data_IF_951475607444
#
_entry.id   IF_951475607444
#
_cell.length_a   1.000
_cell.length_b   1.000
_cell.length_c   1.000
_cell.angle_alpha   90.00
_cell.angle_beta   90.00
_cell.angle_gamma   90.00
#
_symmetry.space_group_name_H-M   'P 1'
#
loop_
_entity.id
_entity.type
_entity.pdbx_description
1 polymer ?
2 non-polymer ?
3 non-polymer ?
4 non-polymer ?
5 water ?
#
# COMPACT_ATOMS: atom_id res chain seq x y z
N UNK A 4 22.16 20.54 13.03
CA UNK A 4 21.85 19.46 13.96
C UNK A 4 21.03 18.36 13.26
N UNK A 5 20.42 18.70 12.12
CA UNK A 5 19.44 17.82 11.50
C UNK A 5 19.63 17.77 9.99
N UNK A 6 19.12 16.70 9.39
CA UNK A 6 19.33 16.49 7.97
C UNK A 6 18.48 17.41 7.12
N UNK A 7 17.28 17.74 7.57
CA UNK A 7 16.45 18.66 6.83
C UNK A 7 16.78 20.08 7.25
N UNK A 8 17.02 20.93 6.25
CA UNK A 8 17.31 22.33 6.58
C UNK A 8 16.06 23.06 7.04
N UNK A 9 14.89 22.57 6.68
CA UNK A 9 13.66 23.09 7.22
C UNK A 9 12.62 21.98 7.09
N UNK A 10 11.63 22.04 7.96
CA UNK A 10 10.62 20.98 8.02
C UNK A 10 9.47 21.32 7.10
N UNK A 11 9.78 21.23 5.81
CA UNK A 11 8.85 21.56 4.76
C UNK A 11 9.15 20.65 3.59
N UNK A 12 8.21 20.64 2.65
CA UNK A 12 8.44 19.88 1.44
C UNK A 12 9.67 20.38 0.71
N UNK A 13 9.87 21.69 0.69
CA UNK A 13 11.06 22.29 0.09
C UNK A 13 12.31 21.77 0.77
N UNK A 14 12.27 21.65 2.09
CA UNK A 14 13.42 21.10 2.79
C UNK A 14 13.65 19.65 2.42
N UNK A 15 12.58 18.89 2.29
CA UNK A 15 12.73 17.50 1.89
C UNK A 15 13.32 17.40 0.50
N UNK A 16 12.82 18.20 -0.44
CA UNK A 16 13.34 18.13 -1.80
C UNK A 16 14.82 18.50 -1.83
N UNK A 17 15.21 19.53 -1.09
CA UNK A 17 16.63 19.88 -1.07
C UNK A 17 17.44 18.74 -0.49
N UNK A 18 16.90 18.08 0.53
CA UNK A 18 17.61 16.95 1.11
C UNK A 18 17.73 15.80 0.12
N UNK A 19 16.66 15.53 -0.63
CA UNK A 19 16.70 14.47 -1.61
C UNK A 19 17.77 14.70 -2.66
N UNK A 20 18.01 15.97 -2.99
CA UNK A 20 19.02 16.34 -3.98
C UNK A 20 20.33 16.72 -3.33
N UNK A 21 20.63 16.11 -2.19
CA UNK A 21 21.92 16.22 -1.56
C UNK A 21 22.57 14.84 -1.58
N UNK A 22 23.88 14.82 -1.35
CA UNK A 22 24.59 13.55 -1.27
C UNK A 22 24.14 12.76 -0.05
N UNK A 23 23.45 13.41 0.89
CA UNK A 23 23.00 12.70 2.09
C UNK A 23 21.95 11.64 1.75
N UNK A 24 21.16 11.85 0.68
CA UNK A 24 19.94 11.09 0.46
C UNK A 24 20.11 10.16 -0.74
N UNK A 25 20.30 8.90 -0.46
CA UNK A 25 20.47 7.91 -1.50
C UNK A 25 19.37 6.90 -1.55
N UNK A 26 18.71 6.62 -0.43
CA UNK A 26 17.79 5.50 -0.33
C UNK A 26 16.50 5.96 0.31
N UNK A 27 15.41 5.79 -0.42
CA UNK A 27 14.10 6.21 0.03
C UNK A 27 13.27 4.98 0.22
N UNK A 28 12.62 4.88 1.34
CA UNK A 28 11.62 3.85 1.56
C UNK A 28 10.28 4.54 1.54
N UNK A 29 9.37 4.01 0.76
CA UNK A 29 8.00 4.48 0.79
C UNK A 29 7.17 3.51 1.60
N UNK A 30 6.26 4.04 2.38
CA UNK A 30 5.25 3.26 3.07
C UNK A 30 3.93 3.81 2.61
N UNK A 31 3.09 2.96 2.02
CA UNK A 31 1.88 3.47 1.42
C UNK A 31 0.69 2.64 1.83
N UNK A 32 -0.46 3.27 1.76
CA UNK A 32 -1.68 2.56 1.95
C UNK A 32 -2.77 3.07 1.03
N UNK A 33 -4.00 2.87 1.47
CA UNK A 33 -5.13 2.93 0.58
C UNK A 33 -5.33 4.33 0.02
N UNK A 34 -4.83 5.34 0.71
CA UNK A 34 -5.00 6.69 0.24
C UNK A 34 -4.27 7.00 -1.05
N UNK A 35 -3.29 6.19 -1.41
CA UNK A 35 -2.61 6.43 -2.67
C UNK A 35 -3.41 5.93 -3.85
N UNK A 36 -4.51 5.22 -3.62
CA UNK A 36 -5.29 4.67 -4.71
C UNK A 36 -6.68 5.24 -4.79
N UNK A 37 -7.06 6.12 -3.88
CA UNK A 37 -8.40 6.65 -3.98
C UNK A 37 -8.57 7.47 -5.24
N UNK A 38 -7.54 8.19 -5.67
CA UNK A 38 -7.69 8.94 -6.90
C UNK A 38 -7.60 8.06 -8.13
N UNK A 39 -7.33 6.78 -7.96
CA UNK A 39 -7.46 5.79 -9.03
C UNK A 39 -8.85 5.18 -9.02
N UNK A 40 -9.75 5.73 -8.23
CA UNK A 40 -11.08 5.20 -8.19
C UNK A 40 -11.26 4.01 -7.30
N UNK A 41 -10.37 3.80 -6.35
CA UNK A 41 -10.51 2.72 -5.39
C UNK A 41 -10.76 3.36 -4.03
N UNK A 42 -11.98 3.48 -3.56
CA UNK A 42 -12.20 4.23 -2.32
C UNK A 42 -11.51 3.55 -1.13
N UNK A 43 -11.09 4.36 -0.16
CA UNK A 43 -10.53 3.88 1.10
C UNK A 43 -11.69 3.56 2.04
N UNK A 44 -12.64 2.76 1.55
CA UNK A 44 -13.73 2.23 2.35
C UNK A 44 -13.86 0.78 1.91
N UNK A 45 -13.61 -0.15 2.83
CA UNK A 45 -13.51 -1.55 2.48
C UNK A 45 -14.56 -2.39 3.18
N UNK A 46 -15.45 -1.77 3.93
CA UNK A 46 -16.52 -2.52 4.53
C UNK A 46 -17.61 -2.79 3.51
N UNK A 47 -18.34 -3.89 3.66
CA UNK A 47 -19.49 -4.13 2.79
C UNK A 47 -20.50 -2.98 2.86
N UNK A 48 -21.12 -2.70 1.72
CA UNK A 48 -22.25 -1.79 1.72
C UNK A 48 -23.34 -2.34 2.63
N UNK A 49 -24.28 -1.48 2.97
CA UNK A 49 -25.41 -1.94 3.75
C UNK A 49 -26.14 -3.05 3.02
N UNK A 50 -26.37 -2.85 1.72
CA UNK A 50 -27.06 -3.87 0.95
C UNK A 50 -26.31 -5.19 0.95
N UNK A 51 -24.99 -5.12 0.79
CA UNK A 51 -24.22 -6.36 0.81
C UNK A 51 -24.28 -7.03 2.17
N UNK A 52 -24.05 -6.27 3.24
CA UNK A 52 -24.09 -6.87 4.57
C UNK A 52 -25.43 -7.56 4.79
N UNK A 53 -26.53 -6.92 4.37
CA UNK A 53 -27.84 -7.53 4.54
C UNK A 53 -27.99 -8.77 3.67
N UNK A 54 -27.44 -8.71 2.46
CA UNK A 54 -27.44 -9.87 1.58
C UNK A 54 -26.69 -11.04 2.17
N UNK A 55 -25.76 -10.78 3.07
CA UNK A 55 -24.92 -11.83 3.62
C UNK A 55 -25.45 -12.38 4.93
N UNK A 56 -26.67 -12.02 5.32
CA UNK A 56 -27.21 -12.48 6.60
C UNK A 56 -27.09 -13.99 6.74
N UNK A 57 -27.34 -14.71 5.65
CA UNK A 57 -27.37 -16.17 5.71
C UNK A 57 -26.01 -16.80 6.00
N UNK A 58 -24.92 -16.03 5.95
CA UNK A 58 -23.60 -16.54 6.29
C UNK A 58 -23.23 -16.25 7.73
N UNK A 59 -24.12 -15.56 8.47
CA UNK A 59 -23.98 -15.35 9.90
C UNK A 59 -22.61 -14.83 10.29
N UNK A 60 -22.25 -13.70 9.71
CA UNK A 60 -21.08 -12.97 10.17
C UNK A 60 -21.22 -12.70 11.66
N UNK A 61 -20.31 -13.20 12.49
CA UNK A 61 -20.49 -13.02 13.95
C UNK A 61 -20.48 -11.55 14.33
N UNK A 62 -19.72 -10.74 13.59
CA UNK A 62 -19.60 -9.31 13.73
C UNK A 62 -19.28 -8.81 12.32
N UNK A 63 -19.69 -7.58 11.97
CA UNK A 63 -19.54 -7.15 10.56
C UNK A 63 -18.11 -7.19 10.05
N UNK A 64 -17.12 -6.93 10.91
CA UNK A 64 -15.74 -6.92 10.45
C UNK A 64 -15.14 -8.32 10.30
N UNK A 65 -15.90 -9.36 10.66
CA UNK A 65 -15.43 -10.73 10.47
C UNK A 65 -15.16 -11.03 9.01
N UNK A 66 -15.75 -10.25 8.10
CA UNK A 66 -15.54 -10.48 6.69
C UNK A 66 -14.09 -10.28 6.29
N UNK A 67 -13.32 -9.57 7.11
CA UNK A 67 -11.91 -9.38 6.82
C UNK A 67 -11.03 -10.43 7.47
N UNK A 68 -11.61 -11.30 8.27
CA UNK A 68 -10.83 -12.15 9.14
C UNK A 68 -10.66 -13.53 8.52
N UNK A 69 -9.46 -14.07 8.69
CA UNK A 69 -9.16 -15.37 8.12
C UNK A 69 -9.98 -16.47 8.76
N UNK A 70 -10.19 -16.41 10.07
CA UNK A 70 -10.95 -17.46 10.72
C UNK A 70 -12.35 -17.57 10.12
N UNK A 71 -12.97 -16.42 9.91
CA UNK A 71 -14.30 -16.44 9.33
C UNK A 71 -14.25 -16.86 7.88
N UNK A 72 -13.26 -16.37 7.13
CA UNK A 72 -13.11 -16.81 5.74
C UNK A 72 -13.03 -18.32 5.63
N UNK A 73 -12.31 -18.95 6.56
CA UNK A 73 -12.16 -20.39 6.51
C UNK A 73 -13.48 -21.08 6.80
N UNK A 74 -14.36 -20.42 7.57
CA UNK A 74 -15.69 -20.99 7.76
C UNK A 74 -16.61 -20.72 6.57
N UNK A 75 -16.62 -19.49 6.07
CA UNK A 75 -17.49 -19.11 4.96
C UNK A 75 -16.73 -18.15 4.06
N UNK A 76 -16.25 -18.61 2.91
CA UNK A 76 -15.52 -17.70 2.01
C UNK A 76 -16.42 -16.80 1.21
N UNK A 77 -17.71 -17.10 1.11
CA UNK A 77 -18.56 -16.36 0.18
C UNK A 77 -18.68 -14.89 0.54
N UNK A 78 -18.82 -14.50 1.81
CA UNK A 78 -18.88 -13.07 2.10
C UNK A 78 -17.68 -12.32 1.57
N UNK A 79 -16.48 -12.84 1.79
CA UNK A 79 -15.31 -12.18 1.27
C UNK A 79 -15.41 -12.00 -0.23
N UNK A 80 -15.81 -13.05 -0.95
CA UNK A 80 -15.81 -12.91 -2.40
C UNK A 80 -16.92 -11.99 -2.87
N UNK A 81 -18.02 -11.90 -2.13
CA UNK A 81 -19.06 -10.94 -2.47
C UNK A 81 -18.57 -9.53 -2.23
N UNK A 82 -17.84 -9.34 -1.14
CA UNK A 82 -17.23 -8.04 -0.90
C UNK A 82 -16.24 -7.72 -2.00
N UNK A 83 -15.42 -8.70 -2.37
CA UNK A 83 -14.45 -8.49 -3.42
C UNK A 83 -15.14 -8.06 -4.71
N UNK A 84 -16.28 -8.67 -5.02
CA UNK A 84 -17.02 -8.25 -6.20
C UNK A 84 -17.46 -6.80 -6.07
N UNK A 85 -18.00 -6.44 -4.91
CA UNK A 85 -18.49 -5.08 -4.74
C UNK A 85 -17.35 -4.08 -4.82
N UNK A 86 -16.16 -4.45 -4.37
CA UNK A 86 -15.04 -3.53 -4.29
C UNK A 86 -14.12 -3.62 -5.51
N UNK A 87 -14.41 -4.50 -6.44
CA UNK A 87 -13.49 -4.76 -7.54
C UNK A 87 -13.33 -3.50 -8.40
N UNK A 88 -12.14 -2.95 -8.53
CA UNK A 88 -11.99 -1.72 -9.31
C UNK A 88 -12.41 -1.92 -10.75
N UNK A 89 -12.95 -0.85 -11.35
CA UNK A 89 -13.35 -0.91 -12.75
C UNK A 89 -12.20 -0.81 -13.71
N UNK A 90 -11.07 -0.31 -13.25
CA UNK A 90 -9.88 -0.15 -14.07
C UNK A 90 -8.72 -0.13 -13.09
N UNK A 91 -7.53 -0.38 -13.63
CA UNK A 91 -6.31 -0.40 -12.83
C UNK A 91 -5.35 0.60 -13.43
N UNK A 92 -5.57 1.85 -13.09
CA UNK A 92 -4.79 2.96 -13.60
C UNK A 92 -4.09 3.59 -12.42
N UNK A 93 -2.80 3.34 -12.23
CA UNK A 93 -2.12 3.89 -11.07
C UNK A 93 -2.14 5.40 -11.10
N UNK A 94 -1.93 5.97 -9.93
CA UNK A 94 -2.04 7.38 -9.75
C UNK A 94 -0.70 8.05 -9.97
N UNK A 95 -0.78 9.39 -10.00
CA UNK A 95 0.42 10.21 -9.98
C UNK A 95 1.36 9.78 -8.87
N UNK A 96 0.82 9.51 -7.70
CA UNK A 96 1.64 9.06 -6.58
C UNK A 96 2.36 7.75 -6.90
N UNK A 97 1.63 6.79 -7.49
CA UNK A 97 2.30 5.56 -7.87
C UNK A 97 3.43 5.84 -8.84
N UNK A 98 3.19 6.70 -9.84
CA UNK A 98 4.21 6.96 -10.82
C UNK A 98 5.34 7.76 -10.22
N UNK A 99 5.07 8.55 -9.19
CA UNK A 99 6.16 9.21 -8.49
C UNK A 99 7.11 8.16 -7.91
N UNK A 100 6.54 7.09 -7.36
CA UNK A 100 7.40 6.03 -6.87
C UNK A 100 8.16 5.36 -7.99
N UNK A 101 7.51 5.21 -9.16
CA UNK A 101 8.25 4.70 -10.30
C UNK A 101 9.42 5.61 -10.64
N UNK A 102 9.22 6.93 -10.57
CA UNK A 102 10.34 7.81 -10.80
C UNK A 102 11.43 7.61 -9.77
N UNK A 103 11.06 7.43 -8.50
CA UNK A 103 12.08 7.13 -7.51
C UNK A 103 12.86 5.91 -7.92
N UNK A 104 12.17 4.89 -8.41
CA UNK A 104 12.88 3.71 -8.90
C UNK A 104 13.79 4.07 -10.05
N UNK A 105 13.26 4.78 -11.04
CA UNK A 105 14.03 5.10 -12.23
C UNK A 105 15.26 5.88 -11.88
N UNK A 106 15.17 6.70 -10.85
CA UNK A 106 16.26 7.57 -10.48
C UNK A 106 17.16 6.93 -9.46
N UNK A 107 16.99 5.64 -9.19
CA UNK A 107 17.91 4.95 -8.33
C UNK A 107 17.76 5.30 -6.88
N UNK A 108 16.64 5.89 -6.50
CA UNK A 108 16.43 6.31 -5.13
C UNK A 108 15.57 5.36 -4.34
N UNK A 109 14.84 4.48 -4.98
CA UNK A 109 13.87 3.70 -4.26
C UNK A 109 14.53 2.46 -3.71
N UNK A 110 14.66 2.40 -2.39
CA UNK A 110 15.11 1.19 -1.74
C UNK A 110 13.96 0.20 -1.64
N UNK A 111 12.79 0.66 -1.26
CA UNK A 111 11.67 -0.26 -1.17
C UNK A 111 10.40 0.54 -1.04
N UNK A 112 9.35 0.01 -1.62
CA UNK A 112 8.01 0.47 -1.33
C UNK A 112 7.34 -0.63 -0.54
N UNK A 113 6.99 -0.31 0.71
CA UNK A 113 6.17 -1.19 1.53
C UNK A 113 4.76 -0.72 1.33
N UNK A 114 3.91 -1.59 0.81
CA UNK A 114 2.54 -1.21 0.54
C UNK A 114 1.60 -2.09 1.35
N UNK A 115 0.55 -1.47 1.82
CA UNK A 115 -0.57 -2.21 2.38
C UNK A 115 -1.60 -2.51 1.33
N UNK A 116 -1.48 -1.94 0.14
CA UNK A 116 -2.53 -2.10 -0.83
C UNK A 116 -2.43 -3.44 -1.50
N UNK A 117 -3.60 -3.91 -1.89
CA UNK A 117 -3.76 -5.20 -2.54
C UNK A 117 -4.23 -5.03 -3.97
N UNK A 118 -4.29 -3.79 -4.44
CA UNK A 118 -4.90 -3.42 -5.72
C UNK A 118 -3.99 -3.60 -6.92
N UNK A 119 -2.74 -3.97 -6.72
CA UNK A 119 -1.75 -4.26 -7.75
C UNK A 119 -1.23 -3.01 -8.45
N UNK A 120 -1.64 -1.82 -8.04
CA UNK A 120 -1.29 -0.66 -8.83
C UNK A 120 0.19 -0.36 -8.77
N UNK A 121 0.87 -0.74 -7.71
CA UNK A 121 2.31 -0.52 -7.70
C UNK A 121 2.96 -1.29 -8.82
N UNK A 122 2.53 -2.53 -9.03
CA UNK A 122 3.09 -3.35 -10.08
C UNK A 122 2.77 -2.77 -11.44
N UNK A 123 1.54 -2.31 -11.62
CA UNK A 123 1.18 -1.74 -12.91
C UNK A 123 2.01 -0.51 -13.17
N UNK A 124 2.28 0.27 -12.14
CA UNK A 124 3.07 1.48 -12.29
C UNK A 124 4.53 1.19 -12.51
N UNK A 125 4.96 -0.06 -12.47
CA UNK A 125 6.31 -0.39 -12.79
C UNK A 125 7.22 -0.61 -11.61
N UNK A 126 6.68 -0.74 -10.41
CA UNK A 126 7.50 -1.24 -9.32
C UNK A 126 7.56 -2.74 -9.45
N UNK A 127 8.76 -3.27 -9.35
CA UNK A 127 8.97 -4.68 -9.56
C UNK A 127 8.97 -5.38 -8.23
N UNK A 128 8.89 -6.70 -8.29
CA UNK A 128 8.85 -7.50 -7.08
C UNK A 128 9.97 -7.07 -6.14
N UNK A 129 11.16 -6.87 -6.68
CA UNK A 129 12.29 -6.51 -5.82
C UNK A 129 12.06 -5.20 -5.10
N UNK A 130 11.33 -4.28 -5.73
CA UNK A 130 11.13 -2.96 -5.16
C UNK A 130 10.07 -2.96 -4.09
N UNK A 131 9.33 -4.04 -3.97
CA UNK A 131 8.08 -4.03 -3.23
C UNK A 131 8.10 -4.96 -2.05
N UNK A 132 7.45 -4.54 -1.00
CA UNK A 132 6.99 -5.41 0.05
C UNK A 132 5.50 -5.20 0.07
N UNK A 133 4.76 -6.16 -0.48
CA UNK A 133 3.31 -6.17 -0.41
C UNK A 133 3.00 -6.76 0.95
N UNK A 134 3.00 -5.89 1.95
CA UNK A 134 2.98 -6.35 3.35
C UNK A 134 1.74 -7.16 3.61
N UNK A 135 0.64 -6.81 2.97
CA UNK A 135 -0.61 -7.52 3.16
C UNK A 135 -1.03 -8.26 1.91
N UNK A 136 -0.04 -8.64 1.13
CA UNK A 136 -0.31 -9.47 -0.01
C UNK A 136 -0.91 -8.68 -1.14
N UNK A 137 -1.53 -9.42 -2.04
CA UNK A 137 -2.03 -8.81 -3.25
C UNK A 137 -3.05 -9.69 -3.91
N UNK A 138 -3.92 -9.06 -4.70
CA UNK A 138 -4.78 -9.77 -5.62
C UNK A 138 -4.07 -10.15 -6.90
N UNK A 139 -2.83 -9.71 -7.09
CA UNK A 139 -2.13 -9.95 -8.34
C UNK A 139 -2.10 -11.43 -8.67
N UNK A 140 -1.87 -12.26 -7.67
CA UNK A 140 -1.91 -13.71 -7.83
C UNK A 140 -2.85 -14.27 -6.79
N UNK A 141 -3.38 -15.43 -7.09
CA UNK A 141 -4.21 -16.19 -6.19
C UNK A 141 -3.67 -17.60 -6.20
N UNK A 142 -3.94 -18.34 -5.15
CA UNK A 142 -3.50 -19.72 -5.13
C UNK A 142 -4.59 -20.63 -4.61
N UNK A 143 -4.68 -21.79 -5.23
CA UNK A 143 -5.32 -22.92 -4.59
C UNK A 143 -4.81 -23.06 -3.18
N UNK A 144 -5.74 -23.24 -2.24
CA UNK A 144 -5.40 -23.26 -0.83
C UNK A 144 -4.87 -24.61 -0.37
N UNK A 145 -4.84 -25.63 -1.23
CA UNK A 145 -4.33 -26.94 -0.87
C UNK A 145 -2.82 -26.96 -1.01
N UNK A 146 -2.12 -27.25 0.08
CA UNK A 146 -0.66 -27.33 0.02
C UNK A 146 -0.20 -28.39 -0.97
N UNK A 147 -1.00 -29.43 -1.19
CA UNK A 147 -0.61 -30.45 -2.13
C UNK A 147 -0.67 -30.00 -3.58
N UNK A 148 -1.25 -28.82 -3.85
CA UNK A 148 -1.52 -28.41 -5.21
C UNK A 148 -0.96 -27.02 -5.51
N UNK A 149 -1.48 -26.01 -4.81
CA UNK A 149 -0.91 -24.66 -4.84
C UNK A 149 -0.93 -24.08 -6.26
N UNK A 150 -1.85 -24.52 -7.10
CA UNK A 150 -1.97 -23.93 -8.42
C UNK A 150 -2.12 -22.41 -8.31
N UNK A 151 -1.37 -21.68 -9.13
CA UNK A 151 -1.38 -20.22 -9.12
C UNK A 151 -2.31 -19.72 -10.21
N UNK A 152 -3.16 -18.77 -9.87
CA UNK A 152 -4.11 -18.21 -10.79
C UNK A 152 -3.86 -16.72 -10.93
N UNK A 153 -3.84 -16.21 -12.15
CA UNK A 153 -3.66 -14.79 -12.38
C UNK A 153 -4.93 -14.03 -12.04
N UNK A 154 -4.77 -12.72 -11.91
CA UNK A 154 -5.92 -11.89 -11.56
C UNK A 154 -7.05 -12.01 -12.59
N UNK A 155 -6.75 -12.20 -13.88
CA UNK A 155 -7.83 -12.30 -14.85
C UNK A 155 -8.78 -13.45 -14.50
N UNK A 156 -8.21 -14.57 -14.07
CA UNK A 156 -9.00 -15.74 -13.71
C UNK A 156 -9.83 -15.45 -12.47
N UNK A 157 -9.19 -14.87 -11.46
CA UNK A 157 -9.88 -14.54 -10.23
C UNK A 157 -10.99 -13.53 -10.50
N UNK A 158 -10.71 -12.52 -11.32
CA UNK A 158 -11.72 -11.54 -11.67
C UNK A 158 -12.95 -12.22 -12.23
N UNK A 159 -12.75 -13.14 -13.17
CA UNK A 159 -13.92 -13.79 -13.77
C UNK A 159 -14.72 -14.54 -12.72
N UNK A 160 -14.05 -15.23 -11.79
CA UNK A 160 -14.79 -15.93 -10.75
C UNK A 160 -15.53 -14.96 -9.84
N UNK A 161 -14.89 -13.84 -9.50
CA UNK A 161 -15.49 -12.88 -8.59
C UNK A 161 -16.75 -12.29 -9.20
N UNK A 162 -16.66 -11.85 -10.45
CA UNK A 162 -17.80 -11.16 -11.03
C UNK A 162 -18.94 -12.12 -11.33
N UNK A 163 -18.63 -13.34 -11.73
CA UNK A 163 -19.68 -14.33 -11.96
C UNK A 163 -20.28 -14.86 -10.66
N UNK A 164 -19.79 -14.41 -9.51
CA UNK A 164 -20.30 -14.86 -8.22
C UNK A 164 -20.17 -16.37 -8.07
N UNK A 165 -19.14 -16.92 -8.70
CA UNK A 165 -18.76 -18.32 -8.56
C UNK A 165 -17.61 -18.37 -7.56
N UNK A 166 -17.80 -19.07 -6.45
CA UNK A 166 -16.71 -19.21 -5.50
C UNK A 166 -15.54 -19.87 -6.23
N UNK A 167 -14.36 -19.27 -6.24
CA UNK A 167 -13.30 -19.78 -7.14
C UNK A 167 -12.75 -21.10 -6.63
N UNK A 168 -12.77 -22.09 -7.51
CA UNK A 168 -12.26 -23.40 -7.18
C UNK A 168 -11.14 -23.75 -8.15
N UNK A 169 -10.16 -24.47 -7.63
CA UNK A 169 -9.01 -24.84 -8.42
C UNK A 169 -9.41 -25.85 -9.49
N UNK A 170 -8.90 -25.62 -10.69
CA UNK A 170 -9.19 -26.54 -11.78
C UNK A 170 -8.47 -27.86 -11.62
N UNK A 171 -7.38 -27.89 -10.88
CA UNK A 171 -6.64 -29.14 -10.72
C UNK A 171 -7.24 -30.01 -9.64
N UNK A 172 -7.72 -29.41 -8.57
CA UNK A 172 -8.12 -30.20 -7.42
C UNK A 172 -9.41 -29.76 -6.77
N UNK A 173 -10.06 -28.71 -7.27
CA UNK A 173 -11.35 -28.25 -6.76
C UNK A 173 -11.30 -27.66 -5.36
N UNK A 174 -10.11 -27.39 -4.85
CA UNK A 174 -10.01 -26.64 -3.62
C UNK A 174 -10.37 -25.18 -3.88
N UNK A 175 -10.58 -24.43 -2.81
CA UNK A 175 -10.76 -23.01 -2.94
C UNK A 175 -9.48 -22.37 -3.46
N UNK A 176 -9.67 -21.31 -4.24
CA UNK A 176 -8.58 -20.47 -4.70
C UNK A 176 -8.72 -19.13 -4.01
N UNK A 177 -7.70 -18.77 -3.27
CA UNK A 177 -7.71 -17.60 -2.42
C UNK A 177 -6.79 -16.54 -3.01
N UNK A 178 -7.24 -15.31 -3.16
CA UNK A 178 -6.31 -14.24 -3.54
C UNK A 178 -5.16 -14.20 -2.56
N UNK A 179 -3.97 -13.80 -3.03
CA UNK A 179 -2.77 -13.85 -2.22
C UNK A 179 -2.70 -12.70 -1.24
N UNK A 180 -3.82 -12.34 -0.67
CA UNK A 180 -3.83 -11.25 0.30
C UNK A 180 -3.66 -11.82 1.70
N UNK A 181 -3.29 -10.95 2.63
CA UNK A 181 -3.14 -11.29 4.03
C UNK A 181 -4.41 -10.81 4.72
N UNK A 182 -5.23 -11.75 5.13
CA UNK A 182 -6.44 -11.40 5.84
C UNK A 182 -6.09 -10.87 7.21
N UNK A 183 -7.02 -10.11 7.77
CA UNK A 183 -6.90 -9.78 9.19
C UNK A 183 -6.79 -11.07 9.97
N UNK A 184 -5.89 -11.09 10.95
CA UNK A 184 -5.63 -12.28 11.71
C UNK A 184 -4.61 -13.23 11.13
N UNK A 185 -4.05 -12.92 9.98
CA UNK A 185 -2.98 -13.71 9.40
C UNK A 185 -1.65 -13.02 9.63
N UNK A 186 -0.59 -13.81 9.68
CA UNK A 186 0.75 -13.27 9.83
C UNK A 186 1.21 -12.68 8.51
N UNK A 187 2.07 -11.68 8.61
CA UNK A 187 2.65 -11.07 7.44
C UNK A 187 3.70 -11.98 6.83
N UNK A 188 4.01 -11.77 5.57
CA UNK A 188 5.01 -12.61 4.91
C UNK A 188 6.40 -12.43 5.50
N UNK A 189 7.18 -13.51 5.41
CA UNK A 189 8.55 -13.44 5.88
C UNK A 189 9.29 -12.28 5.22
N UNK A 190 8.97 -12.02 3.95
CA UNK A 190 9.64 -10.95 3.24
C UNK A 190 9.50 -9.63 3.97
N UNK A 191 8.34 -9.38 4.57
CA UNK A 191 8.14 -8.14 5.28
C UNK A 191 9.21 -7.97 6.34
N UNK A 192 9.44 -9.01 7.13
CA UNK A 192 10.38 -8.89 8.24
C UNK A 192 11.81 -8.92 7.75
N UNK A 193 12.12 -9.74 6.75
CA UNK A 193 13.48 -9.78 6.24
C UNK A 193 13.87 -8.43 5.63
N UNK A 194 12.99 -7.88 4.80
CA UNK A 194 13.26 -6.58 4.22
C UNK A 194 13.30 -5.50 5.28
N UNK A 195 12.38 -5.51 6.23
CA UNK A 195 12.40 -4.48 7.27
C UNK A 195 13.76 -4.47 7.97
N UNK A 196 14.25 -5.67 8.30
CA UNK A 196 15.48 -5.79 9.06
C UNK A 196 16.64 -5.21 8.28
N UNK A 197 16.66 -5.42 6.97
CA UNK A 197 17.77 -4.86 6.19
C UNK A 197 17.53 -3.40 5.81
N UNK A 198 16.34 -3.08 5.36
CA UNK A 198 16.12 -1.82 4.69
C UNK A 198 16.25 -0.66 5.65
N UNK A 199 15.74 -0.82 6.88
CA UNK A 199 15.72 0.32 7.78
C UNK A 199 17.07 0.67 8.36
N UNK A 200 18.07 -0.15 8.12
CA UNK A 200 19.43 0.26 8.41
C UNK A 200 19.96 1.21 7.36
N UNK A 201 19.32 1.25 6.20
CA UNK A 201 19.87 1.89 5.01
C UNK A 201 19.06 3.10 4.59
N UNK A 202 17.98 3.39 5.23
CA UNK A 202 17.06 4.37 4.69
C UNK A 202 17.54 5.78 5.01
N UNK A 203 17.46 6.65 4.01
CA UNK A 203 17.76 8.06 4.18
C UNK A 203 16.53 8.93 4.22
N UNK A 204 15.40 8.42 3.74
CA UNK A 204 14.19 9.18 3.74
C UNK A 204 13.06 8.19 3.78
N UNK A 205 12.11 8.42 4.66
CA UNK A 205 10.91 7.63 4.72
C UNK A 205 9.79 8.50 4.17
N UNK A 206 9.11 8.02 3.15
CA UNK A 206 8.03 8.74 2.52
C UNK A 206 6.80 7.92 2.77
N UNK A 207 5.89 8.45 3.56
CA UNK A 207 4.72 7.76 4.01
C UNK A 207 3.54 8.42 3.35
N UNK A 208 2.74 7.66 2.63
CA UNK A 208 1.72 8.27 1.81
C UNK A 208 0.44 7.48 1.89
N UNK A 209 -0.66 8.18 2.13
CA UNK A 209 -1.94 7.56 1.96
C UNK A 209 -2.20 6.44 2.93
N UNK A 210 -1.83 6.60 4.20
CA UNK A 210 -2.15 5.56 5.15
C UNK A 210 -2.42 6.20 6.48
N UNK A 211 -3.35 5.61 7.20
CA UNK A 211 -3.68 6.10 8.52
C UNK A 211 -2.76 5.49 9.57
N UNK A 212 -1.88 4.57 9.20
CA UNK A 212 -0.91 3.99 10.13
C UNK A 212 -1.60 3.46 11.37
N UNK A 213 -2.68 2.76 11.14
CA UNK A 213 -3.43 2.14 12.22
C UNK A 213 -3.16 0.66 12.33
N UNK A 214 -2.82 -0.01 11.28
CA UNK A 214 -2.69 -1.46 11.29
C UNK A 214 -1.25 -1.81 11.59
N UNK A 215 -1.07 -2.78 12.46
CA UNK A 215 0.21 -3.26 12.89
C UNK A 215 0.47 -4.65 12.35
N UNK A 216 1.74 -5.02 12.19
CA UNK A 216 2.94 -4.23 12.53
C UNK A 216 3.32 -3.23 11.48
N UNK A 217 2.56 -3.09 10.39
CA UNK A 217 2.97 -2.18 9.33
C UNK A 217 3.23 -0.78 9.87
N UNK A 218 2.32 -0.26 10.69
CA UNK A 218 2.45 1.12 11.15
C UNK A 218 3.74 1.32 11.93
N UNK A 219 4.18 0.28 12.61
CA UNK A 219 5.38 0.41 13.42
C UNK A 219 6.63 0.55 12.57
N UNK A 220 6.52 0.38 11.26
CA UNK A 220 7.70 0.61 10.44
C UNK A 220 8.25 2.01 10.64
N UNK A 221 7.40 2.98 10.97
CA UNK A 221 7.99 4.32 11.10
C UNK A 221 8.98 4.36 12.23
N UNK A 222 8.79 3.52 13.24
CA UNK A 222 9.69 3.51 14.38
C UNK A 222 10.96 2.75 14.09
N UNK A 223 11.06 2.09 12.95
CA UNK A 223 12.27 1.39 12.59
C UNK A 223 13.25 2.28 11.87
N UNK A 224 12.87 3.49 11.52
CA UNK A 224 13.79 4.39 10.89
C UNK A 224 14.82 4.87 11.90
N UNK A 225 16.06 5.05 11.48
CA UNK A 225 17.04 5.73 12.31
C UNK A 225 16.50 7.09 12.74
N UNK A 226 16.96 7.52 13.89
CA UNK A 226 16.49 8.77 14.46
C UNK A 226 16.73 9.95 13.54
N UNK A 227 17.79 9.91 12.73
CA UNK A 227 18.06 11.07 11.91
C UNK A 227 17.24 11.09 10.63
N UNK A 228 16.63 9.99 10.27
CA UNK A 228 16.07 9.86 8.94
C UNK A 228 14.85 10.74 8.81
N UNK A 229 14.80 11.66 7.87
CA UNK A 229 13.59 12.45 7.70
C UNK A 229 12.44 11.57 7.29
N UNK A 230 11.26 11.96 7.74
CA UNK A 230 10.04 11.24 7.44
C UNK A 230 9.04 12.24 6.94
N UNK A 231 8.61 12.05 5.71
CA UNK A 231 7.63 12.92 5.09
C UNK A 231 6.34 12.16 4.95
N UNK A 232 5.28 12.69 5.51
CA UNK A 232 3.96 12.12 5.36
C UNK A 232 3.24 12.98 4.35
N UNK A 233 2.75 12.36 3.30
CA UNK A 233 1.87 13.00 2.36
C UNK A 233 0.53 12.29 2.52
N UNK A 234 -0.45 12.99 3.04
CA UNK A 234 -1.67 12.33 3.46
C UNK A 234 -2.71 13.39 3.68
N UNK A 235 -3.98 13.01 3.61
CA UNK A 235 -4.99 14.00 3.84
C UNK A 235 -4.94 14.55 5.25
N UNK A 236 -4.53 13.72 6.20
CA UNK A 236 -4.47 14.13 7.59
C UNK A 236 -3.25 13.54 8.24
N UNK A 237 -2.84 14.19 9.33
CA UNK A 237 -1.69 13.69 10.05
C UNK A 237 -2.01 12.31 10.62
N UNK A 238 -0.99 11.47 10.60
CA UNK A 238 -1.07 10.12 11.06
C UNK A 238 0.30 9.78 11.64
N UNK A 239 0.33 8.71 12.41
CA UNK A 239 1.57 8.18 12.97
C UNK A 239 2.10 8.90 14.17
N UNK A 240 1.36 9.85 14.72
CA UNK A 240 1.80 10.48 15.95
C UNK A 240 1.54 9.56 17.13
N UNK A 241 2.23 9.84 18.23
CA UNK A 241 2.07 9.04 19.43
C UNK A 241 0.62 9.11 19.92
N UNK A 242 0.16 8.01 20.53
CA UNK A 242 -1.16 7.91 21.12
C UNK A 242 -1.06 8.50 22.51
N UNK A 243 -1.69 9.64 22.78
CA UNK A 243 -1.57 10.27 24.10
C UNK A 243 -2.19 9.43 25.20
N UNK A 244 -3.01 8.44 24.84
CA UNK A 244 -3.66 7.62 25.85
C UNK A 244 -2.76 6.53 26.39
N UNK A 245 -1.67 6.21 25.72
CA UNK A 245 -0.81 5.11 26.15
C UNK A 245 0.30 5.59 27.08
N UNK A 246 1.10 6.56 26.64
CA UNK A 246 2.24 7.00 27.42
C UNK A 246 3.05 5.86 28.01
N UNK A 252 6.49 3.23 20.30
CA UNK A 252 7.25 4.45 20.16
C UNK A 252 7.47 4.91 18.73
N UNK A 253 8.43 5.81 18.54
CA UNK A 253 8.78 6.27 17.21
C UNK A 253 7.76 7.16 16.55
N UNK A 254 6.84 7.74 17.32
CA UNK A 254 5.77 8.50 16.71
C UNK A 254 6.29 9.68 15.91
N UNK A 255 5.53 10.04 14.90
CA UNK A 255 5.80 11.25 14.15
C UNK A 255 5.68 12.45 15.06
N UNK A 256 6.62 13.37 14.93
CA UNK A 256 6.58 14.64 15.65
C UNK A 256 6.73 15.73 14.62
N UNK A 257 5.61 16.20 14.12
CA UNK A 257 5.62 17.23 13.12
C UNK A 257 5.69 18.62 13.72
N UNK A 258 5.11 18.81 14.89
CA UNK A 258 4.75 20.15 15.30
C UNK A 258 5.22 20.55 16.69
N UNK A 259 5.84 19.68 17.47
CA UNK A 259 6.30 20.12 18.77
C UNK A 259 7.55 20.97 18.61
N UNK A 260 7.94 21.63 19.70
CA UNK A 260 9.20 22.37 19.73
C UNK A 260 10.38 21.47 19.41
N UNK A 261 10.23 20.18 19.67
CA UNK A 261 11.31 19.22 19.46
C UNK A 261 11.32 18.67 18.04
N UNK A 262 10.36 19.04 17.21
CA UNK A 262 10.31 18.47 15.88
C UNK A 262 11.59 18.81 15.15
N UNK A 263 12.12 17.82 14.45
CA UNK A 263 13.38 18.03 13.76
C UNK A 263 13.48 17.29 12.44
N UNK A 264 12.55 16.37 12.11
CA UNK A 264 12.78 15.57 10.92
C UNK A 264 11.51 15.09 10.25
N UNK A 265 10.35 15.34 10.86
CA UNK A 265 9.10 14.83 10.33
C UNK A 265 8.33 15.98 9.71
N UNK A 266 7.84 15.76 8.51
CA UNK A 266 7.14 16.78 7.75
C UNK A 266 5.82 16.19 7.34
N UNK A 267 4.75 16.93 7.55
CA UNK A 267 3.44 16.53 7.06
C UNK A 267 3.05 17.46 5.94
N UNK A 268 2.76 16.91 4.77
CA UNK A 268 2.16 17.66 3.70
C UNK A 268 0.74 17.14 3.59
N UNK A 269 -0.22 17.97 3.95
CA UNK A 269 -1.59 17.54 4.07
C UNK A 269 -2.37 17.88 2.82
N UNK A 270 -2.89 16.86 2.18
CA UNK A 270 -3.64 17.04 0.98
C UNK A 270 -3.68 15.73 0.24
N UNK A 271 -4.02 15.83 -1.03
CA UNK A 271 -4.11 14.64 -1.85
C UNK A 271 -2.72 14.12 -2.16
N UNK A 272 -2.56 12.80 -2.09
CA UNK A 272 -1.26 12.22 -2.39
C UNK A 272 -0.77 12.63 -3.75
N UNK A 273 -1.65 12.65 -4.74
CA UNK A 273 -1.21 13.05 -6.07
C UNK A 273 -0.67 14.46 -6.06
N UNK A 274 -1.37 15.37 -5.39
CA UNK A 274 -0.92 16.75 -5.36
C UNK A 274 0.37 16.90 -4.59
N UNK A 275 0.53 16.16 -3.51
CA UNK A 275 1.76 16.25 -2.76
C UNK A 275 2.93 15.71 -3.57
N UNK A 276 2.71 14.60 -4.25
CA UNK A 276 3.79 14.06 -5.07
C UNK A 276 4.08 14.96 -6.24
N UNK A 277 3.07 15.57 -6.82
CA UNK A 277 3.32 16.51 -7.89
C UNK A 277 4.13 17.69 -7.37
N UNK A 278 3.80 18.18 -6.18
CA UNK A 278 4.53 19.31 -5.63
C UNK A 278 5.97 18.93 -5.32
N UNK A 279 6.18 17.74 -4.79
CA UNK A 279 7.53 17.28 -4.51
C UNK A 279 8.30 17.08 -5.80
N UNK A 280 7.68 16.42 -6.79
CA UNK A 280 8.30 16.26 -8.09
C UNK A 280 8.69 17.61 -8.64
N UNK A 281 7.80 18.59 -8.51
CA UNK A 281 8.10 19.91 -9.05
C UNK A 281 9.34 20.46 -8.41
N UNK A 282 9.42 20.37 -7.08
CA UNK A 282 10.58 20.89 -6.38
C UNK A 282 11.86 20.18 -6.79
N UNK A 283 11.76 18.91 -7.19
CA UNK A 283 12.91 18.14 -7.61
C UNK A 283 13.26 18.35 -9.07
N UNK A 284 12.49 19.13 -9.82
CA UNK A 284 12.73 19.23 -11.23
C UNK A 284 12.17 18.08 -12.02
N UNK A 285 11.29 17.28 -11.41
CA UNK A 285 10.78 16.09 -12.05
C UNK A 285 9.36 16.24 -12.54
N UNK A 286 8.78 17.44 -12.48
CA UNK A 286 7.35 17.55 -12.76
C UNK A 286 7.04 17.18 -14.20
N UNK A 287 7.81 17.67 -15.16
CA UNK A 287 7.53 17.27 -16.52
C UNK A 287 7.73 15.77 -16.69
N UNK A 288 8.79 15.22 -16.12
CA UNK A 288 8.99 13.78 -16.24
C UNK A 288 7.81 13.03 -15.67
N UNK A 289 7.29 13.49 -14.56
CA UNK A 289 6.18 12.79 -13.94
C UNK A 289 4.94 12.94 -14.78
N UNK A 290 4.67 14.16 -15.22
CA UNK A 290 3.51 14.38 -16.06
C UNK A 290 3.58 13.51 -17.31
N UNK A 291 4.74 13.48 -17.95
CA UNK A 291 4.86 12.72 -19.19
C UNK A 291 4.69 11.24 -18.93
N UNK A 292 5.29 10.73 -17.85
CA UNK A 292 5.12 9.33 -17.50
C UNK A 292 3.66 9.02 -17.24
N UNK A 293 3.00 9.80 -16.41
CA UNK A 293 1.63 9.52 -16.10
C UNK A 293 0.78 9.56 -17.36
N UNK A 294 0.97 10.59 -18.16
CA UNK A 294 0.12 10.72 -19.32
C UNK A 294 0.30 9.53 -20.26
N UNK A 295 1.54 9.09 -20.47
CA UNK A 295 1.75 7.97 -21.38
C UNK A 295 1.25 6.68 -20.78
N UNK A 296 1.46 6.47 -19.48
CA UNK A 296 0.99 5.23 -18.88
C UNK A 296 -0.53 5.20 -18.82
N UNK A 297 -1.13 6.31 -18.43
CA UNK A 297 -2.58 6.36 -18.47
C UNK A 297 -3.10 6.12 -19.86
N UNK A 298 -2.47 6.72 -20.87
CA UNK A 298 -2.94 6.51 -22.23
C UNK A 298 -2.83 5.04 -22.58
N UNK A 299 -1.72 4.42 -22.22
CA UNK A 299 -1.55 3.01 -22.56
C UNK A 299 -2.59 2.15 -21.86
N UNK A 300 -2.89 2.46 -20.61
CA UNK A 300 -3.88 1.69 -19.88
C UNK A 300 -5.26 1.92 -20.46
N UNK A 301 -5.56 3.16 -20.82
CA UNK A 301 -6.82 3.46 -21.45
C UNK A 301 -6.98 2.71 -22.75
N UNK A 302 -5.88 2.46 -23.45
CA UNK A 302 -5.92 1.80 -24.75
C UNK A 302 -5.99 0.29 -24.63
N UNK A 303 -5.95 -0.27 -23.43
CA UNK A 303 -6.07 -1.72 -23.26
C UNK A 303 -7.47 -2.18 -23.70
X LIG B 1 -10.24 -6.42 -5.68
X LIG B 1 -9.01 -4.57 -5.24
X LIG B 1 -10.30 -2.80 -3.56
X LIG B 1 -7.15 -6.31 -7.83
X LIG B 1 -8.21 -5.98 -6.83
X LIG B 1 -9.31 -6.80 -6.62
X LIG B 1 -11.44 -7.26 -5.38
X LIG B 1 -5.56 -6.45 3.65
X LIG B 1 -11.06 -5.72 -1.38
X LIG B 1 -10.20 -3.07 -1.18
X LIG B 1 -11.64 -7.59 -0.42
X LIG B 1 -11.33 -6.91 0.71
X LIG B 1 -11.44 -7.33 2.12
X LIG B 1 -10.13 -7.66 2.78
X LIG B 1 -10.00 -8.80 3.54
X LIG B 1 -7.86 -7.09 3.34
X LIG B 1 -7.73 -8.25 4.09
X LIG B 1 -8.82 -9.11 4.19
X LIG B 1 -10.45 -3.56 -2.26
X LIG B 1 -5.42 -5.99 5.06
X LIG B 1 -5.05 -6.66 6.18
X LIG B 1 -4.81 -5.91 8.59
X LIG B 1 -3.55 -6.69 8.88
X LIG B 1 -2.74 -8.85 8.88
X LIG B 1 -5.93 -3.55 4.65
X LIG B 1 -5.59 -1.59 5.83
X LIG B 1 -6.13 -0.22 5.48
X LIG B 1 -6.12 5.64 4.30
X LIG B 1 -5.51 6.97 4.62
X LIG B 1 -6.36 7.88 5.51
X LIG B 1 -7.07 8.76 4.49
X LIG B 1 -5.92 8.96 3.51
X LIG B 1 -5.65 10.18 1.36
X LIG B 1 -4.14 11.59 0.59
X LIG B 1 -5.72 10.84 -0.91
X LIG B 1 -6.27 10.09 0.13
X LIG B 1 -7.36 8.82 1.43
X LIG B 1 -4.28 -1.92 5.14
X LIG B 1 -4.72 -2.85 4.01
X LIG B 1 -9.05 -6.79 2.69
X LIG B 1 -8.05 -4.84 -6.13
X LIG B 1 -11.03 -4.77 -2.38
X LIG B 1 -11.48 -6.93 -1.62
X LIG B 1 -5.04 -5.74 7.15
X LIG B 1 -5.38 -4.54 6.72
X LIG B 1 -5.61 -4.71 5.45
X LIG B 1 -6.35 9.36 2.20
X LIG B 1 -4.57 10.91 1.66
X LIG B 1 -4.63 11.58 -0.65
X LIG B 1 -6.21 10.83 -2.14
X LIG B 1 -7.36 9.23 0.20
X LIG B 1 -10.11 -5.29 -4.98
X LIG B 1 -6.86 -6.17 3.15
X LIG B 1 -3.83 -8.03 8.56
X LIG B 1 -6.56 -2.57 5.41
X LIG B 1 -5.23 0.72 6.07
X LIG B 1 -6.00 2.62 4.77
X LIG B 1 -6.21 4.96 5.57
X LIG B 1 -5.45 8.62 6.32
X LIG B 1 -7.59 9.99 4.98
X LIG B 1 -5.33 7.68 3.39
X LIG B 1 -6.96 3.18 7.01
X LIG B 1 -8.23 3.63 4.85
X LIG B 1 -4.05 1.42 3.93
X LIG B 1 -3.87 2.77 6.10
X LIG B 1 -3.32 -2.53 5.99
X LIG B 1 -3.77 -3.85 3.73
X LIG B 1 -4.65 1.91 5.20
X LIG B 1 -6.96 3.58 5.59
X LIG B 1 -8.72 -3.09 -4.35
X LIG B 1 -10.81 -5.32 0.28
X LIG B 1 -11.02 -3.05 -4.16
X LIG B 1 -10.40 -1.84 -3.37
X LIG B 1 -6.33 -5.79 -7.66
X LIG B 1 -7.45 -6.11 -8.73
X LIG B 1 -6.92 -7.26 -7.80
X LIG B 1 -9.40 -7.63 -7.13
X LIG B 1 -11.70 -7.16 -4.43
X LIG B 1 -11.26 -8.21 -5.56
X LIG B 1 -12.20 -6.98 -5.94
X LIG B 1 -5.39 -7.41 3.58
X LIG B 1 -4.90 -6.00 3.08
X LIG B 1 -11.96 -8.52 -0.43
X LIG B 1 -12.03 -8.11 2.17
X LIG B 1 -11.89 -6.62 2.63
X LIG B 1 -10.75 -9.44 3.62
X LIG B 1 -6.92 -8.49 4.56
X LIG B 1 -8.72 -9.93 4.71
X LIG B 1 -4.81 -7.58 6.37
X LIG B 1 -5.58 -6.37 8.98
X LIG B 1 -4.76 -5.05 9.02
X LIG B 1 -3.31 -6.63 9.83
X LIG B 1 -2.80 -6.37 8.36
X LIG B 1 -3.01 -9.78 8.77
X LIG B 1 -2.48 -8.68 9.81
X LIG B 1 -2.00 -8.64 8.28
X LIG B 1 -6.58 -3.92 4.01
X LIG B 1 -5.51 -1.70 6.80
X LIG B 1 -6.19 -0.12 4.51
X LIG B 1 -7.04 -0.12 5.83
X LIG B 1 -5.59 5.11 3.68
X LIG B 1 -7.01 5.72 3.90
X LIG B 1 -4.62 6.85 5.02
X LIG B 1 -7.00 7.43 6.10
X LIG B 1 -7.86 8.31 4.12
X LIG B 1 -5.26 9.59 3.84
X LIG B 1 -3.35 12.15 0.75
X LIG B 1 -8.01 8.20 1.82
X LIG B 1 -3.84 -1.13 4.77
X LIG B 1 -4.90 -2.36 3.20
X LIG B 1 -9.13 -5.97 2.16
X LIG B 1 -11.67 -4.86 -2.98
X LIG B 1 -5.81 11.33 -2.75
X LIG B 1 -6.93 10.32 -2.29
X LIG B 1 -5.09 8.06 6.86
X LIG B 1 -6.90 10.36 5.33
X LIG B 1 -3.20 -1.95 6.59
X LIG B 1 -3.68 -4.25 4.48
X LIG C 1 -0.09 23.28 2.76
X LIG C 1 0.43 22.01 2.41
X LIG C 1 -0.60 21.17 1.69
X LIG C 1 1.09 21.28 3.60
X LIG C 1 0.29 20.79 4.66
X LIG C 1 2.20 22.18 4.12
X LIG C 1 0.39 23.88 2.38
X LIG C 1 1.15 22.22 1.80
X LIG C 1 -1.49 21.34 2.05
X LIG C 1 -0.40 20.22 1.81
X LIG C 1 -0.61 21.36 0.75
X LIG C 1 1.35 20.42 3.22
X LIG C 1 -0.41 21.27 4.67
X LIG C 1 2.36 22.01 5.07
X LIG C 1 1.96 23.12 4.03
X LIG C 1 3.02 22.03 3.64
X LIG D 1 -5.56 -27.02 -6.49
#
# INVERSE_FOLDING_TARGET
GHMERLLDELTLEGVARYMQSERCRRVICLVGAGISTSAGIPDFRSPSTGLYDNLEKYHLPYPEAIFEISYFKKHPEPFFALAKELYPGQFKPTICHYFMRLLKDKGLLLRCYTQNIDTLERIAGLEQEDLVEAHGTFYTSHCVSASCRHEYPLSWMKEKIFSEVTPKCEDCQSLVKPDIVFFGESLPARFFSCMQSDFLKVDLLLVMGTSLQVQPFASLISKAPLSTPRLLINKEKAGQSDPFLGMIMGLGGGMDFDSKKAYRDVAWLGECDQGCLALAELLGWKKELEDLVRREHASIDAQS
A1JK7 C7 C5 C3 C11 C10 C9 C8 C25 C14 O1 C16 C17 C18 C19 C20 C23 C22 C21 C2 C26 C27 C29 C30 C32 C35 C37 C38 C44 C45 C46 C48 C50 C52 C54 C56 C58 C60 C66 C68 C70 N12 N13 N15 N28 N33 N34 N51 N53 N55 N57 N59 N6 O24 O31 O36 O39 O41 O43 O47 O49 O61 O62 O63 O64 O65 O67 O69 P40 P42 S4 S71 H3B H3A H11C H11A H11B H9 H8B H8A H8C H25A H25B H16 H18A H18B H20 H22 H21 H27 H29A H29B H30A H30B H32C H32B H32A H35 H37 H38A H38B H44B H44A H45 H46 H48 H50 H54 H60 H66 H68 H70 H13 H57A H57B H47 H49 H67 H69
BU3 O6 C3 C4 C2 O5 C1 HO6 H3 H41 H42 H43 H2 HO5 H11 H12 H13
ZN ZN
#
